data_IF_784185394199
#
_entry.id   IF_784185394199
#
_cell.length_a   1.000
_cell.length_b   1.000
_cell.length_c   1.000
_cell.angle_alpha   90.00
_cell.angle_beta   90.00
_cell.angle_gamma   90.00
#
_symmetry.space_group_name_H-M   'P 1'
#
loop_
_entity.id
_entity.type
_entity.pdbx_description
1 polymer ?
#
# COMPACT_ATOMS: atom_id res chain seq x y z
N UNK A 1 69.23 -1.77 21.60
CA UNK A 1 68.05 -2.70 20.99
C UNK A 1 67.00 -1.01 20.95
N UNK A 2 66.68 -2.22 19.50
CA UNK A 2 66.30 -0.96 18.52
C UNK A 2 64.73 -0.70 18.39
N UNK A 3 64.49 0.35 18.22
CA UNK A 3 62.59 0.59 18.24
C UNK A 3 62.41 0.75 16.95
N UNK A 4 61.81 -0.42 16.43
CA UNK A 4 60.85 -0.59 15.04
C UNK A 4 59.33 -0.17 15.37
N UNK A 5 59.40 1.30 14.74
CA UNK A 5 57.95 2.21 14.55
C UNK A 5 57.30 1.56 13.33
N UNK A 6 56.03 0.66 13.31
CA UNK A 6 55.30 0.21 12.34
C UNK A 6 53.86 1.39 12.15
N UNK A 7 54.92 1.86 10.96
CA UNK A 7 53.64 2.92 10.56
C UNK A 7 52.22 1.84 9.82
N UNK A 8 51.15 2.27 9.91
CA UNK A 8 50.27 1.56 9.70
C UNK A 8 49.26 2.80 8.57
N UNK A 9 49.07 1.71 6.76
CA UNK A 9 48.66 2.86 5.64
C UNK A 9 46.99 3.37 5.99
N UNK A 10 46.75 4.69 6.32
CA UNK A 10 45.68 5.11 5.81
C UNK A 10 44.91 4.91 4.91
N UNK A 11 44.32 4.06 4.78
CA UNK A 11 43.41 3.54 3.35
C UNK A 11 41.85 4.69 3.55
N UNK A 12 42.13 6.03 2.92
CA UNK A 12 40.81 6.74 2.68
C UNK A 12 40.33 5.66 1.13
N UNK A 13 39.37 5.40 1.44
CA UNK A 13 38.29 4.30 0.17
C UNK A 13 37.23 4.39 0.64
N UNK A 14 36.19 5.77 1.28
CA UNK A 14 35.17 5.99 0.91
C UNK A 14 34.37 6.07 -0.23
N UNK A 15 33.72 4.95 -0.45
CA UNK A 15 33.22 4.36 -1.53
C UNK A 15 31.98 5.89 -2.00
N UNK A 16 31.63 6.97 -2.88
CA UNK A 16 30.36 7.85 -2.81
C UNK A 16 29.40 6.83 -2.91
N UNK A 17 28.49 7.05 -1.68
CA UNK A 17 26.75 6.42 -1.75
C UNK A 17 26.78 7.06 -2.87
N UNK A 18 26.44 6.37 -3.98
CA UNK A 18 25.68 7.17 -5.35
C UNK A 18 24.17 7.17 -4.36
N UNK A 19 23.66 8.64 -4.62
CA UNK A 19 22.66 8.73 -4.00
C UNK A 19 21.75 7.84 -5.54
N UNK A 20 21.04 7.43 -5.07
CA UNK A 20 19.75 7.05 -6.50
C UNK A 20 18.70 8.09 -6.69
N UNK A 21 19.65 9.09 -7.48
CA UNK A 21 19.24 10.53 -8.03
C UNK A 21 17.88 9.97 -9.16
N UNK A 22 16.24 10.22 -8.71
CA UNK A 22 15.43 9.64 -9.56
C UNK A 22 15.39 10.31 -10.68
N UNK A 23 15.16 9.88 -11.63
CA UNK A 23 15.75 10.40 -12.89
C UNK A 23 14.84 11.48 -13.08
N UNK A 24 15.37 12.57 -13.61
CA UNK A 24 14.30 14.05 -13.17
C UNK A 24 13.32 13.61 -14.56
N UNK A 25 12.30 13.48 -14.16
CA UNK A 25 10.80 13.53 -14.88
C UNK A 25 11.40 14.74 -15.51
N UNK A 26 10.57 14.55 -16.70
CA UNK A 26 10.04 15.94 -18.16
C UNK A 26 8.93 16.69 -17.29
N UNK A 27 9.19 17.50 -17.58
CA UNK A 27 8.25 18.76 -16.51
C UNK A 27 6.80 18.90 -16.51
N UNK A 28 6.22 18.00 -17.91
CA UNK A 28 4.92 18.17 -17.59
C UNK A 28 4.31 16.90 -17.56
N UNK A 29 5.11 15.60 -17.36
CA UNK A 29 4.38 14.13 -16.72
C UNK A 29 4.32 14.01 -15.23
N UNK A 30 5.40 14.47 -14.43
CA UNK A 30 5.06 14.77 -12.76
C UNK A 30 4.09 15.29 -12.08
N UNK A 31 3.66 16.29 -13.33
CA UNK A 31 2.38 17.21 -11.89
C UNK A 31 0.70 15.92 -12.21
N UNK A 32 0.23 16.31 -10.48
CA UNK A 32 -1.00 15.85 -10.25
C UNK A 32 -1.84 16.39 -11.41
N UNK A 33 -2.92 15.88 -12.09
CA UNK A 33 -3.92 16.48 -13.10
C UNK A 33 -4.38 17.47 -12.24
N UNK A 34 -4.95 17.73 -11.25
CA UNK A 34 -5.62 18.69 -11.00
C UNK A 34 -5.09 19.13 -9.99
N UNK A 35 -4.48 20.23 -9.59
CA UNK A 35 -4.28 21.52 -8.75
C UNK A 35 -5.35 22.67 -8.81
N UNK A 36 -5.80 22.94 -7.30
CA UNK A 36 -6.53 24.16 -6.90
C UNK A 36 -5.85 24.97 -5.80
N UNK A 37 -5.68 26.35 -5.66
CA UNK A 37 -5.34 26.86 -5.13
C UNK A 37 -5.93 26.90 -3.40
N UNK A 38 -5.54 27.05 -2.31
CA UNK A 38 -6.32 26.81 -0.83
C UNK A 38 -6.98 28.64 -0.84
N UNK A 39 -8.03 28.34 0.09
CA UNK A 39 -8.09 30.00 0.55
C UNK A 39 -7.15 30.40 1.47
N UNK A 40 -6.68 31.40 1.30
CA UNK A 40 -6.01 32.28 3.25
C UNK A 40 -6.42 31.85 4.17
N UNK A 41 -7.74 31.20 4.74
CA UNK A 41 -7.99 30.56 6.02
C UNK A 41 -7.52 29.23 6.49
N UNK A 42 -7.34 28.31 4.57
CA UNK A 42 -6.89 27.08 5.63
C UNK A 42 -5.48 26.84 5.38
N UNK A 43 -4.73 27.76 5.17
CA UNK A 43 -3.44 27.96 5.27
C UNK A 43 -2.60 27.33 6.51
N UNK A 44 -1.85 26.34 6.31
CA UNK A 44 -1.45 25.24 7.68
C UNK A 44 -0.32 26.15 8.55
N UNK A 45 0.34 25.64 9.34
CA UNK A 45 0.80 26.49 10.16
C UNK A 45 2.58 26.16 9.69
N UNK A 46 3.24 27.63 9.81
CA UNK A 46 4.77 27.58 9.56
C UNK A 46 5.32 26.33 9.50
N UNK A 47 5.00 25.62 11.13
CA UNK A 47 5.90 24.97 11.43
C UNK A 47 4.88 23.59 11.63
N UNK A 48 4.09 23.49 11.14
CA UNK A 48 3.16 22.13 11.33
C UNK A 48 4.11 21.08 10.73
N UNK A 49 5.20 21.15 9.60
CA UNK A 49 5.50 19.85 8.41
C UNK A 49 4.42 19.44 7.61
N UNK A 50 3.29 20.00 7.50
CA UNK A 50 2.16 19.51 6.89
C UNK A 50 2.22 19.88 5.33
N UNK A 51 3.07 21.01 5.58
CA UNK A 51 3.57 21.20 3.56
C UNK A 51 4.88 21.39 3.30
N UNK A 52 6.00 21.45 4.31
CA UNK A 52 7.14 21.90 4.25
C UNK A 52 7.88 20.66 3.58
N UNK A 53 7.08 20.07 3.04
CA UNK A 53 8.18 18.43 1.91
C UNK A 53 7.34 18.44 0.67
N UNK A 54 6.56 18.60 0.32
CA UNK A 54 6.34 18.70 -1.29
C UNK A 54 5.87 19.60 -1.67
N UNK A 55 6.89 19.65 -3.04
CA UNK A 55 6.91 20.18 -4.03
C UNK A 55 5.76 20.17 -4.75
N UNK A 56 4.88 20.69 -5.66
CA UNK A 56 3.77 20.27 -6.20
C UNK A 56 4.21 19.42 -7.55
N UNK A 57 5.45 18.75 -7.75
CA UNK A 57 5.92 17.64 -8.84
C UNK A 57 6.25 16.70 -7.90
N UNK A 58 5.98 16.44 -6.80
CA UNK A 58 6.33 15.37 -5.61
C UNK A 58 5.67 14.25 -6.19
N UNK A 59 6.21 13.11 -6.39
CA UNK A 59 5.74 12.09 -7.25
C UNK A 59 4.95 11.07 -5.85
N UNK A 60 4.85 11.67 -5.11
CA UNK A 60 4.44 10.60 -3.98
C UNK A 60 2.72 10.99 -3.41
N UNK A 61 2.18 12.76 -4.17
CA UNK A 61 1.33 13.74 -3.72
C UNK A 61 -0.12 12.52 -4.35
N UNK A 62 -1.16 12.49 -3.62
CA UNK A 62 -2.14 11.70 -3.42
C UNK A 62 -3.13 12.89 -3.15
N UNK A 63 -4.72 13.08 -4.01
CA UNK A 63 -5.80 13.74 -3.53
C UNK A 63 -6.02 13.88 -2.26
N UNK A 64 -6.29 15.27 -1.57
CA UNK A 64 -6.42 15.78 -0.70
C UNK A 64 -5.22 16.34 -0.29
N UNK A 65 -4.10 16.30 -0.30
CA UNK A 65 -2.53 16.28 0.09
C UNK A 65 -2.37 18.01 0.28
N UNK A 66 -1.68 18.79 0.59
CA UNK A 66 -1.11 20.32 0.26
C UNK A 66 0.13 20.35 -0.30
N UNK A 67 0.75 20.92 -1.38
CA UNK A 67 2.23 20.92 -1.54
C UNK A 67 1.88 22.47 -1.51
N UNK A 68 3.60 23.10 -2.01
CA UNK A 68 3.94 24.36 -2.18
C UNK A 68 4.57 24.59 -3.64
N UNK A 69 3.59 24.88 -4.38
CA UNK A 69 4.44 25.18 -5.68
C UNK A 69 5.88 26.23 -5.60
N UNK A 70 7.02 25.89 -5.98
CA UNK A 70 8.09 26.03 -6.57
C UNK A 70 8.42 27.12 -7.64
N UNK A 71 8.07 28.22 -8.06
CA UNK A 71 8.35 28.70 -8.71
C UNK A 71 7.31 28.98 -10.51
N UNK A 72 6.21 28.15 -10.13
CA UNK A 72 5.39 27.75 -11.19
C UNK A 72 5.40 27.01 -11.77
N UNK A 73 6.00 25.48 -10.85
CA UNK A 73 5.71 23.85 -11.71
C UNK A 73 4.18 23.28 -11.73
N UNK A 74 3.91 23.01 -12.23
CA UNK A 74 3.26 21.94 -12.81
C UNK A 74 1.78 23.53 -13.18
N UNK A 75 2.04 24.27 -13.75
CA UNK A 75 1.12 25.36 -14.41
C UNK A 75 0.58 26.16 -13.00
N UNK A 76 1.43 26.06 -11.70
CA UNK A 76 1.03 26.98 -10.73
C UNK A 76 1.51 28.33 -11.01
N UNK A 77 0.50 29.58 -10.42
CA UNK A 77 0.16 30.27 -10.41
C UNK A 77 1.74 31.04 -9.70
N UNK A 78 2.62 31.76 -9.96
CA UNK A 78 3.97 32.44 -9.33
C UNK A 78 3.75 33.65 -8.81
N UNK A 79 2.56 34.22 -8.50
CA UNK A 79 2.56 35.57 -7.75
C UNK A 79 0.94 35.12 -6.94
N UNK A 80 0.72 33.75 -6.47
CA UNK A 80 -0.92 33.44 -5.98
C UNK A 80 -0.70 33.79 -4.67
N UNK A 81 0.42 33.82 -3.55
CA UNK A 81 0.69 34.41 -2.37
C UNK A 81 -0.31 33.96 -1.26
N UNK A 82 -1.07 32.70 -1.42
CA UNK A 82 -2.69 33.10 -0.80
C UNK A 82 -2.59 32.59 0.98
N UNK A 83 -0.77 32.18 1.12
CA UNK A 83 -0.48 31.66 2.24
C UNK A 83 0.68 32.99 3.10
N UNK A 84 0.42 33.74 3.56
CA UNK A 84 1.23 35.03 3.94
C UNK A 84 1.72 34.76 5.64
N UNK A 85 2.60 34.48 5.76
CA UNK A 85 3.12 33.92 7.41
C UNK A 85 3.56 35.46 8.07
N UNK A 86 3.10 36.12 8.99
CA UNK A 86 3.57 37.11 9.09
C UNK A 86 4.62 37.05 10.19
N UNK A 87 4.57 36.27 11.53
CA UNK A 87 6.00 36.13 11.83
C UNK A 87 7.11 35.70 11.11
N UNK A 88 7.11 35.42 9.97
CA UNK A 88 8.45 34.81 8.93
C UNK A 88 8.75 35.87 7.99
N UNK A 89 7.51 36.12 7.66
CA UNK A 89 7.43 37.27 6.62
C UNK A 89 7.50 36.36 5.29
N UNK A 90 7.16 34.97 5.26
CA UNK A 90 6.89 34.05 4.11
C UNK A 90 5.90 34.36 3.77
N UNK A 91 5.84 33.99 2.08
CA UNK A 91 4.92 33.94 1.62
C UNK A 91 5.08 33.01 0.50
N UNK A 92 3.59 31.75 0.58
CA UNK A 92 3.61 30.60 -0.03
C UNK A 92 2.18 30.19 -1.11
N UNK A 93 2.83 29.81 -2.16
CA UNK A 93 1.98 29.27 -2.94
C UNK A 93 1.66 27.84 -2.97
N UNK A 94 0.46 27.74 -1.85
CA UNK A 94 -0.23 26.48 -1.53
C UNK A 94 -1.69 25.92 -2.46
N UNK A 95 -1.31 24.85 -2.49
CA UNK A 95 -2.29 24.18 -3.76
C UNK A 95 -3.13 22.61 -2.79
N UNK A 96 -3.92 22.37 -3.47
CA UNK A 96 -4.48 21.39 -2.34
C UNK A 96 -4.76 19.81 -4.04
N UNK A 97 -4.19 19.01 -3.89
CA UNK A 97 -4.37 18.41 -4.57
C UNK A 97 -5.43 17.64 -4.85
N UNK A 98 -6.52 17.92 -6.41
CA UNK A 98 -7.70 17.61 -6.56
C UNK A 98 -7.84 16.29 -7.45
N UNK A 99 -6.97 16.09 -7.95
CA UNK A 99 -6.92 15.32 -9.02
C UNK A 99 -5.15 15.03 -9.18
N UNK A 100 -5.08 13.62 -8.30
CA UNK A 100 -3.57 12.95 -8.71
C UNK A 100 -3.22 12.78 -10.01
N UNK A 101 -2.01 12.59 -9.91
CA UNK A 101 -1.54 11.99 -11.36
C UNK A 101 -1.72 11.28 -11.99
N UNK A 102 -2.40 11.23 -13.14
CA UNK A 102 -2.65 9.83 -14.05
C UNK A 102 -1.36 8.57 -14.25
N UNK A 103 -1.25 8.53 -12.96
CA UNK A 103 -0.06 7.23 -12.91
C UNK A 103 -1.36 6.25 -13.61
N UNK A 104 -0.47 5.95 -14.78
CA UNK A 104 -1.04 4.48 -15.76
C UNK A 104 -0.90 3.47 -14.08
N UNK A 105 -2.19 2.73 -14.34
CA UNK A 105 -1.74 1.19 -13.97
C UNK A 105 -0.43 0.57 -13.49
N UNK A 106 0.37 1.16 -13.31
CA UNK A 106 1.58 0.59 -12.50
C UNK A 106 1.05 0.46 -11.17
N UNK A 107 0.55 -0.67 -10.97
CA UNK A 107 0.13 -1.42 -9.82
C UNK A 107 0.67 -0.42 -9.10
N UNK A 108 -0.20 -0.17 -7.76
CA UNK A 108 0.42 0.64 -6.37
C UNK A 108 1.75 -0.46 -6.23
N UNK A 109 2.54 -0.48 -5.71
CA UNK A 109 3.44 -1.72 -5.39
C UNK A 109 2.84 -1.46 -3.87
N UNK A 110 1.61 -1.83 -4.17
CA UNK A 110 1.06 -2.77 -2.66
C UNK A 110 2.27 -3.11 -2.38
N UNK A 111 3.25 -2.66 -1.33
CA UNK A 111 4.30 -3.44 -0.87
C UNK A 111 3.41 -4.70 -0.23
N UNK A 112 4.14 -5.85 -1.39
CA UNK A 112 3.27 -7.13 -0.35
C UNK A 112 4.18 -6.86 1.11
N UNK A 113 3.38 -6.59 2.05
CA UNK A 113 3.58 -6.26 3.18
C UNK A 113 4.21 -7.75 3.58
N UNK A 114 4.40 -8.94 3.63
CA UNK A 114 4.41 -9.97 4.58
C UNK A 114 3.32 -9.93 5.61
N UNK A 115 2.82 -11.23 5.69
CA UNK A 115 2.30 -11.11 7.02
C UNK A 115 3.12 -11.27 8.15
N UNK A 116 3.14 -10.46 9.14
CA UNK A 116 4.42 -10.27 10.32
C UNK A 116 3.79 -10.33 11.63
N UNK A 117 4.14 -11.46 12.58
CA UNK A 117 4.32 -11.14 13.55
C UNK A 117 4.66 -11.25 14.37
N UNK A 118 4.68 -10.21 15.52
CA UNK A 118 5.86 -10.17 16.73
C UNK A 118 6.48 -11.00 17.56
N UNK A 119 7.54 -11.34 17.51
CA UNK A 119 8.02 -11.86 18.38
C UNK A 119 7.67 -11.74 19.92
N UNK A 120 8.19 -12.36 21.06
CA UNK A 120 7.52 -12.39 22.19
C UNK A 120 9.08 -11.37 22.95
N UNK A 121 9.04 -10.87 24.14
CA UNK A 121 9.82 -10.20 24.70
C UNK A 121 10.57 -11.26 24.97
N UNK A 122 12.06 -10.96 24.91
CA UNK A 122 13.10 -11.59 25.26
C UNK A 122 13.52 -12.83 24.45
N UNK A 123 12.30 -13.20 23.41
CA UNK A 123 12.46 -14.69 23.27
C UNK A 123 14.01 -14.76 22.70
N UNK A 124 14.44 -16.46 23.14
CA UNK A 124 15.42 -17.02 22.76
C UNK A 124 15.31 -17.31 20.95
N UNK A 125 14.26 -16.59 20.15
CA UNK A 125 14.62 -16.52 18.97
C UNK A 125 14.91 -15.31 18.23
N UNK A 126 15.31 -14.60 19.23
CA UNK A 126 15.83 -13.05 18.83
C UNK A 126 17.09 -13.81 17.95
N UNK A 127 17.47 -12.71 16.85
CA UNK A 127 19.06 -13.10 16.19
C UNK A 127 19.95 -12.29 17.27
N UNK A 128 20.78 -12.79 16.91
CA UNK A 128 22.21 -12.60 17.26
C UNK A 128 22.98 -11.18 16.87
N UNK A 129 22.05 -10.45 15.63
CA UNK A 129 23.08 -9.47 15.18
C UNK A 129 21.12 -8.83 15.05
N UNK A 130 20.65 -7.31 15.47
CA UNK A 130 19.89 -6.80 15.15
C UNK A 130 19.87 -5.66 14.14
N UNK A 131 20.82 -5.69 13.43
CA UNK A 131 21.22 -4.81 12.18
C UNK A 131 20.54 -5.30 10.80
N UNK A 132 19.31 -6.05 11.01
CA UNK A 132 18.78 -6.58 10.34
C UNK A 132 18.14 -5.58 8.84
N UNK A 133 17.28 -6.21 7.98
CA UNK A 133 17.10 -5.99 6.85
C UNK A 133 14.98 -5.09 7.09
N UNK A 134 14.89 -4.15 6.72
CA UNK A 134 13.37 -3.59 7.29
C UNK A 134 12.55 -4.43 6.65
N UNK A 135 11.39 -4.68 7.34
CA UNK A 135 10.30 -5.40 7.08
C UNK A 135 9.12 -5.60 5.98
N UNK A 136 9.58 -4.40 5.42
CA UNK A 136 8.98 -3.77 3.94
C UNK A 136 9.86 -4.09 2.86
N UNK A 137 10.96 -4.80 3.22
CA UNK A 137 12.07 -5.23 1.91
C UNK A 137 11.35 -6.52 1.20
N UNK A 138 11.25 -6.65 -0.35
CA UNK A 138 10.54 -7.29 -0.95
C UNK A 138 11.77 -8.89 -1.18
N UNK A 139 11.34 -10.03 -0.98
CA UNK A 139 12.42 -11.19 -1.13
C UNK A 139 12.43 -11.75 0.23
N UNK A 140 11.85 -11.05 1.67
CA UNK A 140 12.69 -11.30 3.09
C UNK A 140 12.03 -13.18 3.39
N UNK A 141 12.97 -13.23 4.01
CA UNK A 141 12.66 -14.79 4.77
C UNK A 141 12.64 -14.70 6.21
N UNK A 142 12.07 -15.17 7.17
CA UNK A 142 12.54 -15.34 8.23
C UNK A 142 12.46 -14.23 9.09
N UNK A 143 13.19 -13.45 9.81
CA UNK A 143 13.09 -11.85 10.36
C UNK A 143 13.35 -10.50 10.02
N UNK A 144 12.70 -9.75 10.68
CA UNK A 144 12.99 -8.55 10.08
C UNK A 144 12.45 -7.37 10.91
N UNK A 145 13.51 -6.04 10.82
CA UNK A 145 12.65 -4.93 11.84
C UNK A 145 11.69 -4.16 11.45
N UNK A 146 10.88 -3.59 12.12
CA UNK A 146 9.85 -3.03 11.97
C UNK A 146 9.73 -1.86 12.85
N UNK A 147 10.21 -0.51 11.81
CA UNK A 147 10.74 0.65 11.91
C UNK A 147 9.43 1.68 11.67
N UNK A 148 8.02 0.62 11.58
CA UNK A 148 6.50 1.72 11.26
C UNK A 148 6.33 1.07 9.73
N UNK A 149 7.00 0.52 9.24
CA UNK A 149 6.58 -0.19 7.64
C UNK A 149 5.38 -1.43 8.15
N UNK A 150 5.15 -1.45 6.90
CA UNK A 150 3.99 -2.77 6.66
C UNK A 150 3.26 -3.07 7.88
N UNK A 151 3.07 -1.63 8.41
CA UNK A 151 1.59 -2.01 9.81
C UNK A 151 2.55 -2.41 11.46
N UNK A 152 3.95 -2.49 11.27
CA UNK A 152 4.84 -2.64 12.73
C UNK A 152 5.01 -1.66 13.48
N UNK A 153 5.01 -1.45 14.58
CA UNK A 153 5.19 -0.84 15.61
C UNK A 153 6.96 -0.64 16.34
N UNK A 154 7.20 1.17 16.13
CA UNK A 154 8.47 1.70 16.30
C UNK A 154 8.53 1.01 17.93
N UNK A 155 8.07 0.54 18.53
CA UNK A 155 8.06 0.88 20.17
C UNK A 155 8.18 -0.64 20.70
N UNK A 156 8.12 -2.03 20.29
CA UNK A 156 7.87 -3.12 20.82
C UNK A 156 9.03 -3.37 21.72
N UNK A 157 10.53 -3.24 21.43
CA UNK A 157 11.42 -3.35 21.81
C UNK A 157 11.73 -4.86 22.43
N UNK A 158 10.95 -5.90 21.96
CA UNK A 158 11.15 -7.14 22.21
C UNK A 158 12.47 -7.70 22.23
N UNK A 159 13.31 -7.36 21.12
CA UNK A 159 14.43 -7.99 21.20
C UNK A 159 15.76 -6.86 21.61
N UNK A 160 16.69 -7.24 22.80
CA UNK A 160 17.75 -6.33 22.85
C UNK A 160 19.14 -7.34 22.70
N UNK A 161 19.98 -6.53 22.62
CA UNK A 161 21.51 -7.21 22.80
C UNK A 161 22.42 -6.43 23.07
N UNK A 162 23.29 -7.44 24.06
CA UNK A 162 24.44 -6.37 25.06
C UNK A 162 26.00 -6.25 24.03
N UNK A 163 25.43 -6.80 23.07
CA UNK A 163 27.18 -6.74 22.10
C UNK A 163 26.79 -6.65 20.81
N UNK A 164 25.68 -6.83 20.07
CA UNK A 164 25.41 -6.92 18.28
C UNK A 164 25.37 -5.92 17.55
N UNK A 165 25.26 -4.73 18.29
CA UNK A 165 25.51 -3.29 17.69
C UNK A 165 26.68 -3.32 16.90
N UNK A 166 26.74 -2.06 16.13
CA UNK A 166 27.87 -1.27 15.77
C UNK A 166 28.86 -1.30 16.61
N UNK A 167 30.09 -2.24 16.12
CA UNK A 167 31.64 -2.28 16.59
C UNK A 167 31.25 -2.99 18.75
N UNK A 168 30.47 -3.76 18.22
CA UNK A 168 29.57 -4.68 19.25
C UNK A 168 29.23 -3.36 21.03
N UNK A 169 28.96 -2.38 20.25
CA UNK A 169 27.48 -1.32 20.98
C UNK A 169 26.56 -2.12 21.29
N UNK A 170 25.90 -2.33 22.55
CA UNK A 170 24.44 -2.60 23.47
C UNK A 170 23.59 -2.09 22.66
N UNK A 171 22.44 -2.93 21.66
CA UNK A 171 21.24 -2.49 21.47
C UNK A 171 20.22 -2.62 22.71
N UNK A 172 19.32 -1.53 23.21
CA UNK A 172 18.47 -1.51 24.15
C UNK A 172 17.23 -1.87 23.86
N UNK A 173 16.80 -2.04 22.69
CA UNK A 173 15.50 -2.81 21.82
C UNK A 173 15.83 -2.56 20.68
N UNK A 174 15.23 -3.41 19.74
CA UNK A 174 14.79 -3.57 17.98
C UNK A 174 13.70 -3.90 18.16
N UNK A 175 12.80 -3.75 17.41
CA UNK A 175 11.38 -4.27 17.11
C UNK A 175 10.99 -5.47 15.57
N UNK A 176 11.66 -6.71 16.28
CA UNK A 176 11.79 -7.53 15.63
C UNK A 176 10.01 -8.49 15.13
N UNK A 177 10.04 -8.77 13.95
CA UNK A 177 9.17 -9.84 13.37
C UNK A 177 9.32 -11.02 12.77
N UNK A 178 8.74 -11.84 12.49
CA UNK A 178 8.58 -12.93 11.92
C UNK A 178 7.60 -12.64 10.81
N UNK A 179 8.02 -13.53 9.70
CA UNK A 179 7.41 -13.48 8.99
C UNK A 179 6.88 -14.63 8.29
N UNK A 180 5.45 -14.87 8.11
CA UNK A 180 4.82 -15.67 8.79
C UNK A 180 4.22 -16.25 6.84
N UNK A 181 3.53 -15.56 6.06
CA UNK A 181 3.83 -15.42 4.39
C UNK A 181 4.58 -13.88 4.17
N UNK A 182 5.98 -15.27 2.78
CA UNK A 182 6.47 -14.35 2.27
C UNK A 182 5.68 -13.52 1.25
N UNK A 183 5.54 -12.36 1.14
CA UNK A 183 5.22 -11.62 0.15
C UNK A 183 5.35 -11.64 -1.60
N UNK A 184 6.37 -12.58 -1.22
CA UNK A 184 6.76 -12.89 -2.76
C UNK A 184 6.28 -14.93 -3.19
N UNK A 185 5.19 -14.92 -3.15
CA UNK A 185 4.50 -15.55 -3.77
C UNK A 185 3.90 -14.66 -5.12
N UNK A 186 4.01 -14.35 -5.87
CA UNK A 186 3.67 -14.12 -7.00
C UNK A 186 1.90 -14.87 -7.19
N UNK A 187 1.03 -13.71 -6.38
CA UNK A 187 -0.10 -14.36 -6.86
C UNK A 187 -0.36 -14.49 -8.18
N UNK A 188 -0.72 -15.98 -8.77
CA UNK A 188 -0.45 -15.95 -9.74
C UNK A 188 -1.28 -14.97 -10.87
N UNK A 189 -0.15 -14.28 -11.33
CA UNK A 189 -1.20 -12.97 -12.39
C UNK A 189 -1.76 -13.94 -13.33
N UNK A 190 -3.50 -13.36 -13.27
CA UNK A 190 -4.15 -14.11 -13.94
C UNK A 190 -4.02 -15.07 -15.02
N UNK A 191 -3.26 -15.91 -15.59
CA UNK A 191 -3.43 -16.35 -16.47
C UNK A 191 -3.81 -15.68 -17.74
N UNK A 192 -3.96 -15.11 -18.60
CA UNK A 192 -4.63 -14.88 -19.63
C UNK A 192 -5.98 -15.65 -19.92
N UNK A 193 -6.63 -15.74 -19.35
CA UNK A 193 -7.83 -16.64 -19.25
C UNK A 193 -7.31 -18.23 -20.34
N UNK A 194 -7.00 -19.35 -20.24
CA UNK A 194 -6.73 -20.07 -21.27
C UNK A 194 -8.27 -20.13 -22.03
N UNK A 195 -7.83 -19.43 -23.24
CA UNK A 195 -8.48 -19.54 -24.41
C UNK A 195 -9.24 -21.07 -24.80
N UNK A 196 -9.25 -21.98 -23.48
CA UNK A 196 -10.63 -22.84 -24.21
C UNK A 196 -11.61 -22.35 -24.57
N UNK A 197 -12.25 -22.56 -25.31
CA UNK A 197 -13.54 -22.19 -25.72
C UNK A 197 -14.34 -22.51 -24.52
N UNK A 198 -14.73 -21.11 -24.55
CA UNK A 198 -16.21 -20.86 -23.03
C UNK A 198 -17.18 -21.94 -23.62
N UNK A 199 -17.28 -23.12 -22.60
CA UNK A 199 -18.53 -24.16 -22.86
C UNK A 199 -19.73 -23.22 -23.12
N UNK A 200 -20.12 -23.04 -24.09
CA UNK A 200 -21.70 -22.75 -24.08
C UNK A 200 -22.68 -23.47 -23.14
N UNK A 201 -21.99 -24.09 -22.26
CA UNK A 201 -23.13 -24.65 -21.39
C UNK A 201 -23.88 -23.24 -20.77
N UNK A 202 -25.28 -23.75 -20.92
CA UNK A 202 -26.25 -23.09 -20.52
C UNK A 202 -26.09 -22.79 -18.97
N UNK A 203 -25.50 -21.69 -18.46
CA UNK A 203 -25.46 -21.01 -17.20
C UNK A 203 -26.47 -21.22 -16.33
N UNK A 204 -26.90 -22.53 -15.40
CA UNK A 204 -28.20 -21.87 -14.49
C UNK A 204 -28.65 -20.54 -14.24
N UNK A 205 -29.84 -20.64 -14.20
CA UNK A 205 -30.81 -19.78 -14.49
C UNK A 205 -30.65 -19.57 -12.50
N UNK A 206 -30.14 -18.51 -12.05
CA UNK A 206 -30.02 -18.33 -10.34
C UNK A 206 -31.34 -17.53 -9.97
N UNK A 207 -31.81 -17.74 -8.58
CA UNK A 207 -32.73 -16.95 -8.34
C UNK A 207 -32.15 -16.34 -6.93
N UNK A 208 -32.36 -15.08 -6.74
CA UNK A 208 -31.83 -14.40 -5.87
C UNK A 208 -32.95 -14.82 -4.19
N UNK A 209 -32.49 -15.17 -3.27
CA UNK A 209 -33.46 -15.30 -2.26
C UNK A 209 -33.98 -13.69 -1.48
N UNK A 210 -34.97 -13.75 -1.26
CA UNK A 210 -35.18 -12.02 -0.62
C UNK A 210 -34.71 -11.89 0.86
N UNK A 211 -33.71 -10.50 1.13
CA UNK A 211 -33.39 -10.15 1.94
C UNK A 211 -34.30 -10.88 3.51
N UNK A 212 -33.79 -10.95 4.39
CA UNK A 212 -34.16 -12.02 5.70
C UNK A 212 -34.63 -13.20 5.38
N UNK A 213 -34.57 -13.92 4.55
CA UNK A 213 -35.30 -15.32 3.99
C UNK A 213 -34.56 -16.28 5.36
N UNK A 214 -35.58 -17.07 6.03
CA UNK A 214 -35.53 -18.02 6.86
C UNK A 214 -34.53 -18.99 6.24
N UNK A 215 -34.56 -18.86 4.72
CA UNK A 215 -33.66 -20.31 3.96
C UNK A 215 -32.08 -19.65 3.98
N UNK A 216 -31.52 -18.00 4.34
CA UNK A 216 -30.14 -17.87 4.31
C UNK A 216 -29.66 -18.66 5.78
N UNK A 217 -28.29 -19.41 4.84
CA UNK A 217 -27.76 -20.47 5.89
C UNK A 217 -27.24 -19.35 7.40
N UNK A 218 -26.68 -19.92 8.23
CA UNK A 218 -26.02 -18.66 8.94
C UNK A 218 -24.66 -18.53 8.93
N UNK A 219 -24.04 -19.76 8.02
CA UNK A 219 -22.57 -19.69 7.97
C UNK A 219 -22.53 -18.59 6.83
N UNK A 220 -22.04 -17.96 6.81
CA UNK A 220 -21.72 -17.09 5.43
C UNK A 220 -20.70 -17.86 4.10
N UNK A 221 -19.99 -18.91 4.45
CA UNK A 221 -18.60 -19.24 3.70
C UNK A 221 -19.55 -20.49 2.90
N UNK A 222 -20.07 -19.72 1.77
CA UNK A 222 -20.82 -20.68 0.89
C UNK A 222 -19.91 -20.31 -0.43
N UNK A 223 -20.01 -21.44 -1.24
CA UNK A 223 -18.69 -21.76 -2.66
C UNK A 223 -19.24 -20.61 -3.50
N UNK A 224 -18.61 -20.02 -3.97
CA UNK A 224 -19.10 -18.76 -5.07
C UNK A 224 -19.99 -20.10 -6.21
N UNK A 225 -20.99 -19.50 -6.98
CA UNK A 225 -21.78 -19.36 -7.54
C UNK A 225 -21.50 -19.84 -9.51
N UNK A 226 -20.32 -20.09 -9.53
CA UNK A 226 -19.19 -20.40 -10.96
C UNK A 226 -18.31 -21.20 -10.34
N UNK A 227 -19.08 -21.92 -9.04
CA UNK A 227 -18.18 -23.28 -9.19
C UNK A 227 -18.56 -24.54 -9.99
N UNK A 228 -17.93 -25.08 -10.50
CA UNK A 228 -18.64 -26.13 -11.40
C UNK A 228 -19.09 -27.03 -10.86
N UNK A 229 -20.08 -27.95 -10.96
CA UNK A 229 -20.60 -29.18 -9.94
C UNK A 229 -21.86 -29.00 -8.68
N UNK A 230 -22.22 -27.52 -8.83
CA UNK A 230 -23.49 -26.93 -8.36
C UNK A 230 -24.75 -27.74 -8.60
N UNK A 231 -25.60 -27.91 -7.73
CA UNK A 231 -27.12 -28.70 -8.74
C UNK A 231 -27.92 -27.60 -8.60
N UNK A 232 -29.49 -27.64 -9.19
CA UNK A 232 -30.14 -27.21 -8.60
C UNK A 232 -30.88 -27.31 -7.06
N UNK A 233 -30.87 -26.10 -6.51
CA UNK A 233 -31.20 -26.17 -5.17
C UNK A 233 -30.16 -25.61 -4.43
N UNK A 234 -28.72 -25.91 -4.62
CA UNK A 234 -27.77 -25.90 -4.32
C UNK A 234 -27.47 -23.82 -3.71
N UNK A 235 -27.04 -23.61 -2.11
CA UNK A 235 -26.60 -22.54 -1.88
C UNK A 235 -25.65 -21.81 -3.11
N UNK A 236 -25.36 -21.24 -2.84
CA UNK A 236 -24.11 -20.16 -3.38
C UNK A 236 -24.00 -18.47 -3.59
N UNK A 237 -22.10 -18.08 -2.99
CA UNK A 237 -22.46 -16.77 -3.13
C UNK A 237 -22.01 -16.36 -4.45
N UNK A 238 -22.90 -14.96 -4.47
CA UNK A 238 -22.70 -13.98 -5.82
C UNK A 238 -21.72 -12.70 -5.32
N UNK A 239 -20.68 -12.36 -5.37
CA UNK A 239 -19.30 -11.56 -5.19
C UNK A 239 -19.73 -10.40 -6.03
N UNK A 240 -20.92 -9.85 -6.13
CA UNK A 240 -21.71 -8.75 -6.58
C UNK A 240 -20.32 -8.16 -7.77
N UNK A 241 -19.74 -9.21 -8.67
CA UNK A 241 -19.22 -9.13 -10.17
C UNK A 241 -19.93 -8.65 -11.29
N UNK A 242 -19.86 -8.04 -11.51
CA UNK A 242 -21.33 -6.95 -12.63
C UNK A 242 -21.55 -7.83 -13.34
N UNK A 243 -23.05 -7.18 -13.93
CA UNK A 243 -23.95 -7.82 -14.37
C UNK A 243 -25.54 -7.92 -13.83
N UNK A 244 -25.69 -8.42 -12.76
CA UNK A 244 -27.05 -9.17 -12.18
C UNK A 244 -27.87 -8.46 -12.29
N UNK A 245 -27.58 -6.62 -12.09
CA UNK A 245 -28.70 -6.05 -11.75
C UNK A 245 -29.42 -5.28 -12.86
N UNK A 246 -28.93 -5.99 -14.33
CA UNK A 246 -29.59 -5.41 -15.14
C UNK A 246 -31.18 -5.99 -15.39
N UNK A 247 -31.36 -7.28 -15.38
CA UNK A 247 -32.73 -7.93 -15.57
C UNK A 247 -34.15 -7.77 -14.29
N UNK A 248 -33.58 -6.71 -13.23
CA UNK A 248 -34.61 -6.94 -11.99
C UNK A 248 -35.73 -5.53 -12.22
N UNK A 249 -35.27 -4.78 -13.32
CA UNK A 249 -35.81 -3.50 -13.84
C UNK A 249 -36.94 -3.84 -14.78
N UNK A 250 -37.60 -4.93 -15.32
CA UNK A 250 -38.24 -5.42 -15.78
C UNK A 250 -39.43 -6.62 -15.43
N UNK A 251 -40.65 -5.58 -14.78
CA UNK A 251 -41.55 -5.78 -13.70
C UNK A 251 -42.74 -6.86 -14.77
N UNK A 252 -42.03 -8.51 -14.93
CA UNK A 252 -42.96 -9.56 -15.69
C UNK A 252 -43.13 -10.69 -14.38
N UNK A 253 -44.25 -10.66 -13.95
CA UNK A 253 -44.63 -11.66 -13.25
C UNK A 253 -44.38 -12.87 -13.54
N UNK A 254 -43.56 -13.82 -13.54
CA UNK A 254 -43.95 -15.27 -14.02
C UNK A 254 -45.11 -15.76 -13.33
N UNK A 255 -46.22 -16.10 -13.98
CA UNK A 255 -46.93 -17.11 -13.44
C UNK A 255 -46.70 -18.65 -14.28
N UNK A 256 -46.27 -19.12 -13.28
CA UNK A 256 -46.49 -20.63 -13.67
C UNK A 256 -47.27 -21.74 -13.03
N UNK A 257 -48.31 -22.34 -13.57
CA UNK A 257 -49.43 -23.22 -12.42
C UNK A 257 -48.60 -24.60 -12.15
N UNK A 258 -48.32 -25.49 -11.50
CA UNK A 258 -48.03 -26.48 -10.97
C UNK A 258 -48.93 -27.54 -11.64
N UNK A 259 -48.40 -28.34 -12.28
CA UNK A 259 -49.07 -29.50 -12.73
C UNK A 259 -48.72 -30.71 -11.63
N UNK A 260 -49.43 -31.59 -10.83
CA UNK A 260 -48.86 -32.77 -9.93
C UNK A 260 -48.48 -33.70 -11.10
N UNK A 261 -47.27 -34.01 -11.22
CA UNK A 261 -47.07 -35.76 -11.41
C UNK A 261 -47.40 -37.05 -11.14
N UNK A 262 -48.59 -37.47 -11.18
CA UNK A 262 -48.84 -38.78 -11.07
C UNK A 262 -47.26 -40.05 -11.24
#
# INVERSE_FOLDING_TARGET
LSRTAALRPRIRGGLPRRRLEATPCPADDCCPAKLEPIPASECPPPDSGDVARFSCDAPDLVVGNLCRSNAGECGTDKNLDNCEYPETKLKADIYRVVEARPVAPTAKPTSICPELVPLEKDSPDCPPELDIEPCDTPGLTGFCEGDGECGTSKKIDNCACAGCGKDGAPITGADIYRIVVSGDTPTPRPTKKPTTPRPTGDCPTLEALPTGSPDCPAELDIIPCDTPGLAAGDFCEGDGGADAASLLSSGATPSIRSRPRR
#
